data_IF_842001714474
#
_entry.id   IF_842001714474
#
_cell.length_a   1.000
_cell.length_b   1.000
_cell.length_c   1.000
_cell.angle_alpha   90.00
_cell.angle_beta   90.00
_cell.angle_gamma   90.00
#
_symmetry.space_group_name_H-M   'P 1'
#
loop_
_entity.id
_entity.type
_entity.pdbx_description
1 polymer ?
#
# COMPACT_ATOMS: atom_id res chain seq x y z
N UNK A 1 -1.21 -3.13 21.33
CA UNK A 1 -1.78 -3.72 20.02
C UNK A 1 0.07 -3.56 19.44
N UNK A 2 0.64 -4.67 19.08
CA UNK A 2 2.00 -4.88 18.47
C UNK A 2 1.53 -4.72 16.68
N UNK A 3 2.72 -3.71 15.98
CA UNK A 3 2.98 -3.82 14.38
C UNK A 3 4.45 -3.83 14.59
N UNK A 4 4.76 -4.77 13.75
CA UNK A 4 6.17 -4.92 13.15
C UNK A 4 5.97 -4.21 11.79
N UNK A 5 7.36 -3.58 11.23
CA UNK A 5 7.66 -3.09 10.40
C UNK A 5 9.24 -3.68 9.43
N UNK A 6 8.96 -4.30 8.41
CA UNK A 6 9.95 -5.09 7.93
C UNK A 6 10.93 -3.84 6.58
N UNK A 7 11.96 -4.06 6.71
CA UNK A 7 12.60 -3.15 6.14
C UNK A 7 12.85 -1.65 6.83
N UNK A 8 13.59 -1.24 7.25
CA UNK A 8 13.83 0.51 7.80
C UNK A 8 14.53 1.01 6.90
N UNK A 9 14.00 1.22 5.54
CA UNK A 9 14.68 2.48 4.23
C UNK A 9 13.29 3.54 4.73
N UNK A 10 13.51 4.40 3.55
CA UNK A 10 13.05 5.31 3.72
C UNK A 10 11.41 5.26 3.94
N UNK A 11 10.52 4.44 3.24
CA UNK A 11 9.49 4.43 3.51
C UNK A 11 8.89 3.57 5.10
N UNK A 12 10.02 2.53 5.18
CA UNK A 12 9.43 1.40 6.10
C UNK A 12 9.73 2.41 7.92
N UNK A 13 10.82 3.56 7.90
CA UNK A 13 11.16 4.65 8.78
C UNK A 13 9.61 5.55 8.87
N UNK A 14 9.27 6.03 7.79
CA UNK A 14 7.99 6.88 7.66
C UNK A 14 6.59 5.83 7.79
N UNK A 15 6.79 4.85 7.58
CA UNK A 15 5.75 3.82 8.50
C UNK A 15 5.73 3.93 9.85
N UNK A 16 6.96 3.76 10.17
CA UNK A 16 7.22 3.54 11.82
C UNK A 16 6.70 4.75 12.45
N UNK A 17 7.38 6.16 11.60
CA UNK A 17 7.19 7.39 12.43
C UNK A 17 5.65 7.76 12.74
N UNK A 18 4.63 7.50 11.39
CA UNK A 18 3.70 7.91 11.23
C UNK A 18 1.96 6.93 12.57
N UNK A 19 2.84 5.41 12.16
CA UNK A 19 2.30 4.63 13.34
C UNK A 19 2.71 5.20 14.76
N UNK A 20 3.33 5.82 14.98
CA UNK A 20 4.02 6.03 16.31
C UNK A 20 3.60 7.44 16.66
N UNK A 21 3.48 8.28 15.95
CA UNK A 21 3.16 9.43 16.32
C UNK A 21 1.65 9.49 16.48
N UNK A 22 0.77 8.71 15.55
CA UNK A 22 -0.85 8.67 15.98
C UNK A 22 -1.07 7.78 17.53
N UNK A 23 -0.51 7.00 18.11
CA UNK A 23 -0.48 6.35 19.36
C UNK A 23 -1.70 5.34 19.19
N UNK A 24 -2.22 4.65 18.10
CA UNK A 24 -2.81 3.93 18.02
C UNK A 24 -2.23 2.42 18.16
N UNK A 25 -0.48 2.27 18.23
CA UNK A 25 0.18 0.82 18.65
C UNK A 25 0.42 1.11 19.60
N UNK A 26 0.52 -0.15 20.32
CA UNK A 26 1.43 0.12 21.91
C UNK A 26 2.62 -0.04 21.15
N UNK A 27 3.21 -0.93 20.67
CA UNK A 27 4.41 -1.44 20.21
C UNK A 27 5.09 -1.42 18.28
N UNK A 28 5.85 -0.62 18.18
CA UNK A 28 6.00 -1.14 16.89
C UNK A 28 7.84 -1.08 16.78
N UNK A 29 7.86 -2.56 16.15
CA UNK A 29 9.11 -3.17 15.76
C UNK A 29 9.73 -2.63 14.40
N UNK A 30 10.31 -2.16 14.21
CA UNK A 30 11.65 -2.11 13.04
C UNK A 30 12.28 -2.76 12.59
N UNK A 31 12.39 -3.46 11.85
CA UNK A 31 13.72 -4.84 11.77
C UNK A 31 14.23 -4.07 10.26
N UNK A 32 15.34 -4.89 10.32
CA UNK A 32 16.12 -4.47 9.16
C UNK A 32 16.79 -5.59 9.30
N UNK A 33 17.75 -6.05 8.12
CA UNK A 33 18.65 -7.11 7.73
C UNK A 33 20.65 -6.24 7.94
N UNK A 34 20.42 -4.90 7.79
CA UNK A 34 21.73 -4.36 7.46
C UNK A 34 21.66 -3.98 9.03
N UNK A 35 23.24 -4.14 9.74
CA UNK A 35 23.19 -4.50 11.30
C UNK A 35 23.35 -2.81 11.76
N UNK A 36 22.32 -2.07 13.29
CA UNK A 36 22.29 -1.55 13.46
C UNK A 36 21.61 -0.38 12.82
N UNK A 37 21.37 -0.27 11.41
CA UNK A 37 19.96 0.36 10.64
C UNK A 37 19.17 1.24 11.55
N UNK A 38 18.41 -0.51 11.86
CA UNK A 38 16.71 -0.60 12.06
C UNK A 38 16.64 0.24 13.59
N UNK A 39 18.03 0.27 14.32
CA UNK A 39 18.23 0.18 15.84
C UNK A 39 18.64 1.64 15.91
N UNK A 40 19.26 2.38 15.25
CA UNK A 40 19.56 3.97 15.17
C UNK A 40 18.18 4.49 14.52
N UNK A 41 17.59 4.19 14.08
CA UNK A 41 16.64 4.54 13.08
C UNK A 41 15.43 4.64 14.36
N UNK A 42 15.29 3.69 14.59
CA UNK A 42 14.33 3.50 16.36
C UNK A 42 14.75 4.42 17.45
N UNK A 43 16.15 4.57 17.67
CA UNK A 43 16.56 5.62 18.57
C UNK A 43 16.02 7.26 18.46
N UNK A 44 16.98 7.46 17.23
CA UNK A 44 16.00 8.73 16.70
C UNK A 44 14.18 9.04 16.52
N UNK A 45 13.92 8.20 16.01
CA UNK A 45 12.28 8.48 16.23
C UNK A 45 11.61 8.63 18.02
N UNK A 46 12.12 7.14 18.56
CA UNK A 46 12.01 7.36 19.62
C UNK A 46 12.30 8.71 20.78
N UNK A 47 13.51 9.23 20.51
CA UNK A 47 14.11 10.67 20.95
C UNK A 47 12.99 11.99 20.19
N UNK A 48 12.15 12.15 19.53
CA UNK A 48 11.40 12.43 19.13
C UNK A 48 9.80 12.79 19.98
N UNK A 49 9.79 11.62 20.47
CA UNK A 49 8.57 11.27 20.94
C UNK A 49 8.31 11.80 22.62
N UNK A 50 9.68 13.07 23.00
CA UNK A 50 9.85 13.79 23.78
C UNK A 50 9.38 15.27 23.43
N UNK A 51 8.86 15.66 21.90
CA UNK A 51 8.87 16.43 21.16
C UNK A 51 7.36 16.54 20.82
N UNK A 52 7.31 15.25 20.10
CA UNK A 52 6.13 15.11 19.34
C UNK A 52 4.74 14.52 20.59
N UNK A 53 5.18 14.11 21.57
CA UNK A 53 4.26 13.58 23.03
C UNK A 53 3.18 12.00 22.32
N UNK A 54 4.12 11.30 21.80
CA UNK A 54 3.61 10.17 21.00
C UNK A 54 4.23 9.08 22.42
N UNK A 55 3.71 8.43 22.82
CA UNK A 55 3.91 6.83 23.64
C UNK A 55 4.48 5.61 22.90
N UNK A 56 3.99 5.10 21.27
CA UNK A 56 3.76 4.21 21.35
C UNK A 56 5.48 4.04 21.37
N UNK A 57 6.13 2.70 21.48
CA UNK A 57 7.97 2.41 21.59
C UNK A 57 7.85 1.78 20.76
N UNK A 58 8.92 2.24 19.78
CA UNK A 58 9.81 2.03 18.90
C UNK A 58 11.20 0.64 19.36
N UNK A 59 11.20 -0.02 18.32
CA UNK A 59 11.76 -1.06 18.88
C UNK A 59 13.20 -1.26 17.32
N UNK A 60 14.22 -0.94 17.54
CA UNK A 60 14.82 -1.17 15.89
C UNK A 60 15.41 -2.84 16.27
N UNK A 61 15.62 -3.72 15.46
CA UNK A 61 16.18 -5.18 15.39
C UNK A 61 17.03 -5.33 14.49
N UNK A 62 18.43 -5.85 14.56
CA UNK A 62 19.13 -6.02 13.11
C UNK A 62 18.44 -7.81 13.02
N UNK A 63 18.04 -8.19 12.15
CA UNK A 63 17.50 -9.73 11.49
C UNK A 63 16.94 -10.74 12.62
N UNK A 64 16.05 -9.73 13.84
CA UNK A 64 15.71 -11.36 15.04
C UNK A 64 14.26 -11.46 14.83
N UNK A 65 14.17 -12.13 14.20
CA UNK A 65 12.43 -12.24 13.74
C UNK A 65 11.73 -12.66 14.93
N UNK A 66 12.16 -13.14 15.79
CA UNK A 66 11.33 -13.48 17.37
C UNK A 66 11.31 -12.11 17.92
N UNK A 67 11.54 -11.01 17.90
CA UNK A 67 10.99 -9.99 18.27
C UNK A 67 9.90 -9.27 17.52
N UNK A 68 9.60 -9.78 16.77
CA UNK A 68 8.02 -9.66 15.46
C UNK A 68 7.37 -10.63 16.54
N UNK A 69 7.63 -11.54 17.23
CA UNK A 69 6.46 -12.66 18.00
C UNK A 69 5.02 -11.69 18.40
N UNK A 70 4.04 -12.27 17.87
CA UNK A 70 2.42 -11.79 18.29
C UNK A 70 1.99 -10.31 17.78
N UNK A 71 2.57 -10.25 16.47
CA UNK A 71 1.88 -9.20 15.88
C UNK A 71 1.16 -8.88 15.68
N UNK A 72 0.42 -8.31 15.51
CA UNK A 72 -1.30 -7.67 15.22
C UNK A 72 -0.84 -7.44 13.60
N UNK A 73 -0.04 -6.80 13.21
CA UNK A 73 0.13 -6.25 11.89
C UNK A 73 1.22 -6.49 11.23
N UNK A 74 1.43 -6.64 10.26
CA UNK A 74 3.01 -6.93 9.66
C UNK A 74 3.17 -5.95 8.33
N UNK A 75 3.83 -5.13 8.35
CA UNK A 75 4.15 -4.18 7.31
C UNK A 75 5.76 -4.57 6.22
N UNK A 76 5.57 -5.04 5.51
CA UNK A 76 6.55 -5.65 4.50
C UNK A 76 6.85 -4.49 3.22
N UNK A 77 7.82 -3.95 3.54
CA UNK A 77 8.83 -2.60 2.58
C UNK A 77 9.94 -2.90 2.31
N UNK A 78 10.50 -4.48 3.31
CA UNK A 78 11.42 -4.83 2.50
C UNK A 78 11.65 -5.50 1.06
N UNK A 79 12.55 -4.92 -0.27
CA UNK A 79 12.56 -5.04 -1.30
C UNK A 79 13.80 -4.54 -1.96
N UNK A 80 14.18 -4.86 -3.20
CA UNK A 80 15.06 -4.33 -4.00
C UNK A 80 14.64 -3.18 -5.37
N UNK A 81 15.10 -1.69 -4.44
CA UNK A 81 14.63 -0.72 -5.87
C UNK A 81 15.23 -1.20 -7.54
N UNK A 82 14.90 -0.90 -8.55
CA UNK A 82 14.89 -1.05 -9.92
C UNK A 82 16.60 -0.75 -9.83
N UNK A 83 17.31 -1.68 -10.17
CA UNK A 83 18.45 -0.66 -10.68
C UNK A 83 19.08 -0.72 -12.51
N UNK A 84 19.42 0.47 -12.77
CA UNK A 84 20.13 0.46 -13.87
C UNK A 84 20.57 -0.83 -15.09
N UNK A 85 20.21 -1.14 -16.01
CA UNK A 85 20.18 -2.44 -16.78
C UNK A 85 19.55 -3.84 -16.10
N UNK A 86 18.81 -3.71 -15.25
CA UNK A 86 18.13 -4.85 -14.64
C UNK A 86 16.95 -4.84 -15.15
N UNK A 87 16.51 -6.11 -15.64
CA UNK A 87 15.12 -6.18 -16.15
C UNK A 87 13.85 -6.36 -15.60
N UNK A 88 12.68 -6.56 -15.89
CA UNK A 88 11.64 -6.56 -15.19
C UNK A 88 11.40 -7.73 -14.43
N UNK A 89 11.65 -8.83 -15.33
CA UNK A 89 11.58 -10.56 -14.55
C UNK A 89 12.39 -10.04 -13.42
N UNK A 90 13.50 -9.88 -13.80
CA UNK A 90 14.86 -10.03 -12.90
C UNK A 90 14.35 -9.44 -11.17
N UNK A 91 13.76 -8.21 -11.75
CA UNK A 91 13.61 -7.49 -10.14
C UNK A 91 12.07 -8.54 -9.31
N UNK A 92 11.38 -8.71 -10.36
CA UNK A 92 10.32 -9.59 -9.92
C UNK A 92 10.69 -10.96 -9.12
N UNK A 93 11.99 -11.43 -9.53
CA UNK A 93 12.61 -12.73 -9.05
C UNK A 93 13.35 -12.60 -7.68
N UNK A 94 13.56 -11.27 -7.84
CA UNK A 94 14.65 -10.76 -6.64
C UNK A 94 13.74 -10.75 -5.45
N UNK A 95 12.63 -9.93 -5.53
CA UNK A 95 11.63 -9.60 -5.22
C UNK A 95 11.04 -10.09 -4.50
N UNK A 96 10.29 -11.27 -5.52
CA UNK A 96 9.73 -12.67 -5.18
C UNK A 96 10.62 -13.61 -3.53
N UNK A 97 11.64 -13.48 -3.86
CA UNK A 97 12.58 -14.33 -2.96
C UNK A 97 12.67 -13.74 -1.26
N UNK A 98 12.85 -12.32 -1.64
CA UNK A 98 12.98 -11.43 -0.53
C UNK A 98 11.47 -11.32 0.27
N UNK A 99 10.68 -11.40 -0.31
CA UNK A 99 9.11 -11.41 0.05
C UNK A 99 8.37 -12.73 0.93
N UNK A 100 8.98 -13.78 0.20
CA UNK A 100 8.95 -14.97 0.42
C UNK A 100 9.85 -15.45 1.82
N UNK A 101 11.04 -15.14 1.64
CA UNK A 101 11.47 -15.41 2.96
C UNK A 101 11.16 -14.67 3.97
N UNK A 102 10.91 -13.39 4.10
CA UNK A 102 10.19 -12.46 5.21
C UNK A 102 9.05 -12.74 5.67
N UNK A 103 7.95 -12.94 4.70
CA UNK A 103 7.24 -13.71 5.33
C UNK A 103 6.96 -15.57 5.91
N UNK A 104 7.83 -16.10 5.39
CA UNK A 104 8.18 -17.00 6.06
C UNK A 104 8.24 -17.29 7.15
N UNK A 105 9.72 -16.25 7.83
CA UNK A 105 10.12 -15.49 8.89
C UNK A 105 8.91 -15.19 9.90
N UNK A 106 8.44 -14.32 9.90
CA UNK A 106 7.24 -13.55 10.22
C UNK A 106 5.94 -14.44 10.78
N UNK A 107 5.50 -16.00 9.84
CA UNK A 107 4.48 -16.89 10.15
C UNK A 107 5.08 -17.65 11.44
N UNK A 108 6.69 -17.97 11.26
CA UNK A 108 6.97 -18.59 12.57
C UNK A 108 6.65 -17.70 13.70
N UNK A 109 6.34 -16.44 13.90
CA UNK A 109 6.66 -15.52 15.31
C UNK A 109 5.50 -15.18 15.32
N UNK A 110 4.68 -14.80 14.62
CA UNK A 110 3.12 -14.24 13.69
C UNK A 110 2.24 -15.03 13.18
N UNK A 111 1.93 -15.92 13.41
CA UNK A 111 1.31 -17.21 12.30
C UNK A 111 -0.36 -16.21 11.98
N UNK A 112 -0.91 -15.27 13.02
CA UNK A 112 -2.11 -14.68 12.74
C UNK A 112 -2.09 -13.08 12.55
N UNK A 113 -1.04 -12.56 11.96
CA UNK A 113 -0.67 -11.17 11.57
C UNK A 113 -1.24 -11.05 10.06
N UNK A 114 -2.08 -10.08 10.37
CA UNK A 114 -2.41 -9.37 9.05
C UNK A 114 -1.43 -8.90 8.41
N UNK A 115 -1.09 -8.98 7.10
CA UNK A 115 -0.18 -8.73 6.40
C UNK A 115 0.11 -7.50 5.41
N UNK A 116 0.74 -6.09 5.27
CA UNK A 116 -0.13 -5.32 4.63
C UNK A 116 1.42 -5.30 3.56
N UNK A 117 1.61 -5.40 2.49
CA UNK A 117 2.60 -5.43 1.10
C UNK A 117 2.71 -4.13 0.89
N UNK A 118 3.76 -3.38 0.59
CA UNK A 118 4.06 -2.39 -0.13
C UNK A 118 5.33 -2.71 -0.90
N UNK A 119 6.15 -4.06 -1.16
CA UNK A 119 7.56 -3.81 -2.07
C UNK A 119 6.69 -4.20 -3.31
N UNK A 120 7.00 -3.65 -4.65
CA UNK A 120 6.84 -3.06 -5.97
C UNK A 120 7.23 -4.71 -6.62
N UNK A 121 6.21 -5.66 -7.37
CA UNK A 121 4.87 -4.80 -8.12
C UNK A 121 4.31 -5.41 -7.30
N UNK A 122 3.57 -4.96 -6.15
CA UNK A 122 2.73 -4.63 -5.34
C UNK A 122 1.44 -5.64 -5.37
N UNK A 123 0.43 -5.80 -6.50
CA UNK A 123 0.08 -6.43 -7.15
C UNK A 123 0.47 -8.34 -6.68
N UNK A 124 1.68 -8.22 -7.73
CA UNK A 124 2.39 -9.72 -8.14
C UNK A 124 2.97 -9.97 -6.61
N UNK A 125 3.44 -9.27 -5.65
CA UNK A 125 3.87 -9.61 -4.03
C UNK A 125 2.75 -10.09 -4.00
N UNK A 126 1.48 -9.13 -3.40
CA UNK A 126 0.48 -9.72 -2.44
C UNK A 126 0.02 -11.33 -2.68
N UNK A 127 -0.09 -11.29 -4.59
CA UNK A 127 -0.39 -12.78 -4.99
C UNK A 127 0.22 -13.67 -4.71
N UNK A 128 1.58 -13.59 -4.89
CA UNK A 128 2.95 -14.23 -4.68
C UNK A 128 2.43 -15.09 -2.98
N UNK A 129 2.80 -14.04 -2.26
CA UNK A 129 2.09 -14.88 -0.59
C UNK A 129 1.06 -15.52 -0.70
N UNK A 130 -0.11 -14.99 -0.87
CA UNK A 130 -1.42 -15.39 -0.98
C UNK A 130 -1.18 -17.28 -1.59
N UNK A 131 -0.66 -17.70 -2.47
CA UNK A 131 -0.60 -18.18 -3.20
C UNK A 131 0.57 -19.35 -2.95
N UNK A 132 1.55 -18.64 -2.54
CA UNK A 132 2.63 -19.96 -1.78
C UNK A 132 2.14 -20.01 -0.12
N UNK A 133 1.63 -19.09 0.69
CA UNK A 133 1.58 -20.15 2.11
C UNK A 133 -0.20 -20.04 2.39
N UNK A 134 -1.16 -19.98 0.92
CA UNK A 134 -2.32 -20.00 1.68
C UNK A 134 -2.72 -19.40 2.74
N UNK A 135 -2.62 -18.26 2.82
CA UNK A 135 -3.13 -17.53 3.86
C UNK A 135 -4.25 -16.75 3.70
N UNK A 136 -5.49 -17.02 4.36
CA UNK A 136 -7.43 -16.29 4.16
C UNK A 136 -6.66 -14.90 3.34
N UNK A 137 -7.61 -14.78 2.00
CA UNK A 137 -7.74 -13.73 1.40
C UNK A 137 -7.58 -12.40 2.33
N UNK A 138 -8.51 -12.27 3.56
CA UNK A 138 -8.36 -10.82 3.71
C UNK A 138 -7.31 -10.54 4.85
N UNK A 139 -6.48 -11.47 5.37
CA UNK A 139 -5.09 -10.94 5.84
C UNK A 139 -4.13 -10.20 5.12
N UNK A 140 -4.28 -10.47 3.61
CA UNK A 140 -3.27 -9.85 2.64
C UNK A 140 -3.67 -8.95 2.52
N UNK A 141 -3.04 -7.62 2.00
CA UNK A 141 -3.58 -6.12 1.88
C UNK A 141 -2.32 -5.64 1.07
N UNK A 142 -2.38 -5.09 0.10
CA UNK A 142 -1.31 -4.74 -0.89
C UNK A 142 -1.28 -2.74 -1.00
N UNK A 143 -0.55 -2.50 -0.42
CA UNK A 143 -0.64 -0.98 0.06
C UNK A 143 -0.27 -0.09 -1.86
N UNK A 144 -1.43 -0.33 -2.34
CA UNK A 144 -1.50 0.56 -3.74
C UNK A 144 -2.70 1.47 -3.88
N UNK A 145 -3.58 1.27 -3.96
CA UNK A 145 -4.70 2.08 -4.30
C UNK A 145 -4.86 3.16 -3.33
N UNK A 146 -4.44 3.18 -2.29
CA UNK A 146 -4.65 4.02 -0.62
C UNK A 146 -3.91 5.22 -1.08
N UNK A 147 -2.38 4.80 -1.94
CA UNK A 147 -1.40 5.88 -1.81
C UNK A 147 -1.74 7.01 -3.64
N UNK A 148 -2.38 5.65 -4.55
CA UNK A 148 -2.73 6.71 -5.86
C UNK A 148 -4.05 7.13 -5.78
N UNK A 149 -5.07 6.78 -4.54
CA UNK A 149 -6.25 7.73 -4.37
C UNK A 149 -5.85 9.07 -3.56
N UNK A 150 -4.47 8.90 -2.70
CA UNK A 150 -4.37 10.31 -2.34
C UNK A 150 -3.40 11.29 -3.08
N UNK A 151 -2.85 10.78 -4.15
CA UNK A 151 -2.52 11.58 -5.37
C UNK A 151 -3.48 11.94 -5.87
N UNK A 152 -4.56 11.35 -6.10
CA UNK A 152 -5.80 11.88 -7.30
C UNK A 152 -6.65 12.85 -6.51
N UNK A 153 -6.60 12.61 -5.16
CA UNK A 153 -7.20 13.62 -4.24
C UNK A 153 -6.60 15.29 -4.20
N UNK A 154 -5.41 15.09 -3.95
CA UNK A 154 -4.61 15.96 -4.48
C UNK A 154 -4.46 17.01 -5.49
N UNK A 155 -4.12 16.55 -6.78
CA UNK A 155 -4.50 16.29 -7.92
C UNK A 155 -6.26 17.39 -8.18
N UNK A 156 -7.27 16.82 -7.85
CA UNK A 156 -8.43 16.96 -7.94
C UNK A 156 -8.49 18.48 -6.74
N UNK A 157 -8.05 18.45 -6.02
CA UNK A 157 -8.09 19.74 -4.43
C UNK A 157 -7.40 20.57 -5.18
N UNK A 158 -6.41 20.71 -6.11
CA UNK A 158 -5.25 21.76 -6.52
C UNK A 158 -6.36 22.39 -7.69
N UNK A 159 -6.92 21.75 -8.38
CA UNK A 159 -7.12 21.84 -10.16
C UNK A 159 -8.40 22.60 -9.19
N UNK A 160 -8.82 22.24 -8.22
CA UNK A 160 -10.49 23.02 -7.67
C UNK A 160 -10.37 23.86 -6.41
N UNK A 161 -8.82 24.32 -5.87
CA UNK A 161 -8.59 25.70 -5.30
C UNK A 161 -9.31 25.46 -4.60
N UNK A 162 -9.59 23.95 -3.40
CA UNK A 162 -10.30 23.87 -2.40
C UNK A 162 -9.04 22.88 -1.37
N UNK A 163 -9.50 23.06 0.14
CA UNK A 163 -9.13 21.79 0.66
C UNK A 163 -8.87 20.64 0.69
N UNK A 164 -8.25 19.87 0.34
CA UNK A 164 -8.27 18.38 0.27
C UNK A 164 -9.31 17.63 0.96
N UNK A 165 -9.73 18.02 2.19
CA UNK A 165 -10.60 17.06 2.55
C UNK A 165 -11.87 17.63 2.00
N UNK A 166 -12.24 18.49 1.38
CA UNK A 166 -13.65 18.79 0.51
C UNK A 166 -13.59 17.75 -1.02
N UNK A 167 -12.91 17.00 -0.98
CA UNK A 167 -12.39 15.80 -2.12
C UNK A 167 -12.46 14.98 -1.78
N UNK A 168 -13.86 14.16 -2.32
CA UNK A 168 -13.53 12.73 -2.43
C UNK A 168 -13.15 11.88 -3.71
N UNK A 169 -12.72 11.35 -3.93
CA UNK A 169 -12.24 10.00 -5.05
C UNK A 169 -11.11 8.91 -4.95
N UNK A 170 -11.34 8.06 -5.68
CA UNK A 170 -11.31 6.98 -5.73
C UNK A 170 -9.71 6.06 -6.84
N UNK A 171 -9.03 5.57 -6.40
CA UNK A 171 -8.41 4.89 -7.74
C UNK A 171 -8.38 3.41 -7.34
N UNK A 172 -8.63 2.84 -8.45
CA UNK A 172 -8.82 1.39 -8.67
C UNK A 172 -7.48 0.32 -9.68
N UNK A 173 -7.85 -0.61 -9.48
CA UNK A 173 -6.92 -1.34 -10.57
C UNK A 173 -5.30 -1.84 -10.25
N UNK A 174 -4.65 -1.51 -11.38
CA UNK A 174 -2.97 -1.96 -10.75
C UNK A 174 -2.21 -1.01 -10.34
N UNK A 175 -1.37 -1.07 -9.63
CA UNK A 175 -0.53 -0.30 -9.00
C UNK A 175 0.71 -0.08 -10.13
N UNK A 176 0.21 0.67 -11.06
CA UNK A 176 1.50 0.95 -12.68
C UNK A 176 0.94 2.10 -12.87
N UNK A 177 1.77 2.96 -13.41
CA UNK A 177 1.54 3.82 -14.09
C UNK A 177 0.40 3.77 -15.44
N UNK A 178 0.71 2.86 -16.00
CA UNK A 178 -0.36 2.22 -17.16
C UNK A 178 -1.65 1.72 -16.94
N UNK A 179 -1.91 1.01 -15.67
CA UNK A 179 -2.46 0.38 -15.02
C UNK A 179 -3.83 0.44 -14.32
N UNK A 180 -2.96 1.49 -13.66
CA UNK A 180 -4.40 2.20 -13.05
C UNK A 180 -5.20 3.10 -12.79
N UNK A 181 -6.67 3.07 -12.57
CA UNK A 181 -7.66 3.61 -12.86
C UNK A 181 -8.26 4.88 -12.19
N UNK A 182 -8.04 6.32 -11.88
CA UNK A 182 -9.05 7.18 -11.33
C UNK A 182 -10.43 6.89 -11.51
N UNK A 183 -11.22 6.91 -10.94
CA UNK A 183 -12.78 6.94 -11.35
C UNK A 183 -12.97 8.52 -11.25
N UNK A 184 -13.01 9.08 -12.33
CA UNK A 184 -14.04 10.38 -11.99
C UNK A 184 -15.20 10.83 -12.20
N UNK A 185 -15.77 9.34 -12.61
CA UNK A 185 -17.29 9.39 -12.35
C UNK A 185 -17.51 9.29 -11.08
N UNK A 186 -17.10 9.00 -10.37
CA UNK A 186 -17.18 8.36 -8.94
C UNK A 186 -16.68 9.89 -7.63
N UNK A 187 -15.66 10.63 -8.29
CA UNK A 187 -15.06 11.89 -7.42
C UNK A 187 -16.15 13.07 -7.41
N UNK A 188 -16.03 13.22 -6.73
CA UNK A 188 -16.97 14.58 -6.18
C UNK A 188 -16.02 15.50 -4.99
N UNK A 189 -16.62 17.00 -4.75
CA UNK A 189 -16.36 17.96 -4.05
C UNK A 189 -17.69 18.11 -3.37
N UNK A 190 -17.42 17.57 -1.86
CA UNK A 190 -18.40 17.82 -0.89
C UNK A 190 -19.55 16.95 -1.35
N UNK A 191 -19.80 15.96 -2.16
CA UNK A 191 -20.93 15.50 -3.13
C UNK A 191 -21.47 16.29 -4.45
N UNK A 192 -20.64 17.12 -4.86
CA UNK A 192 -20.88 17.31 -6.15
C UNK A 192 -19.89 17.08 -7.16
N UNK A 193 -20.63 16.31 -8.33
CA UNK A 193 -19.65 15.43 -8.89
C UNK A 193 -18.90 16.63 -9.66
N UNK A 194 -17.51 15.96 -9.58
CA UNK A 194 -16.02 17.17 -9.78
C UNK A 194 -16.37 17.58 -11.64
N UNK A 195 -17.16 16.68 -12.37
CA UNK A 195 -17.29 17.51 -13.48
C UNK A 195 -18.23 18.36 -13.52
N UNK A 196 -18.93 18.70 -12.78
CA UNK A 196 -19.63 19.93 -12.79
C UNK A 196 -18.75 21.39 -12.45
N UNK A 197 -17.37 21.42 -12.38
CA UNK A 197 -16.25 22.22 -12.13
C UNK A 197 -15.36 22.29 -12.71
N UNK A 198 -15.03 21.12 -13.75
CA UNK A 198 -14.25 20.79 -14.29
C UNK A 198 -14.39 20.31 -15.65
N UNK A 199 -13.68 20.77 -16.42
CA UNK A 199 -14.07 20.20 -18.05
C UNK A 199 -12.97 19.23 -18.37
N UNK A 200 -13.64 18.47 -19.54
CA UNK A 200 -13.27 17.15 -19.89
C UNK A 200 -11.51 17.03 -19.57
N UNK A 201 -11.23 18.20 -20.89
CA UNK A 201 -9.38 18.41 -20.80
C UNK A 201 -9.17 17.85 -19.57
N UNK A 202 -9.06 19.45 -18.69
CA UNK A 202 -9.30 19.58 -17.07
C UNK A 202 -8.75 17.86 -16.06
N UNK A 203 -9.61 16.53 -16.22
CA UNK A 203 -9.74 16.47 -15.85
C UNK A 203 -9.37 14.96 -16.14
N UNK A 204 -8.84 14.87 -17.75
CA UNK A 204 -8.25 14.08 -18.35
C UNK A 204 -6.33 14.41 -18.04
N UNK A 205 -6.26 15.32 -17.38
CA UNK A 205 -4.76 15.76 -17.22
C UNK A 205 -4.58 15.30 -15.74
N UNK A 206 -5.36 15.64 -14.95
CA UNK A 206 -5.51 15.25 -13.44
C UNK A 206 -5.40 13.55 -13.48
N UNK A 207 -5.94 12.64 -14.46
CA UNK A 207 -5.66 11.49 -14.57
C UNK A 207 -4.07 10.84 -15.05
N UNK A 208 -4.30 11.49 -16.09
CA UNK A 208 -2.65 11.52 -16.51
C UNK A 208 -1.46 11.89 -15.29
N UNK A 209 -1.97 13.20 -14.80
CA UNK A 209 -0.75 13.53 -13.81
C UNK A 209 -0.56 12.49 -12.42
N UNK A 210 -1.80 12.04 -12.21
CA UNK A 210 -2.51 11.24 -11.43
C UNK A 210 -1.24 9.74 -11.70
N UNK A 211 -1.84 9.23 -12.29
CA UNK A 211 -0.55 7.56 -12.92
C UNK A 211 0.76 8.46 -13.21
N UNK A 212 1.37 9.13 -13.25
CA UNK A 212 2.62 9.60 -13.64
C UNK A 212 3.46 10.23 -12.46
N UNK A 213 2.51 10.30 -11.09
CA UNK A 213 2.64 10.87 -9.81
C UNK A 213 4.47 10.03 -9.38
N UNK A 214 4.55 8.98 -9.34
CA UNK A 214 5.48 7.80 -9.10
C UNK A 214 6.67 8.20 -9.74
N UNK A 215 6.12 7.95 -11.21
CA UNK A 215 7.44 8.78 -11.78
C UNK A 215 8.36 10.05 -11.62
N UNK A 216 6.84 11.03 -11.86
CA UNK A 216 7.59 12.08 -11.40
C UNK A 216 8.12 12.47 -9.89
N UNK A 217 7.71 12.21 -9.10
CA UNK A 217 8.66 11.97 -7.28
C UNK A 217 9.95 11.45 -7.56
N UNK A 218 10.13 9.96 -8.69
CA UNK A 218 11.55 9.28 -8.91
C UNK A 218 12.16 10.50 -9.50
N UNK A 219 12.32 10.92 -10.72
CA UNK A 219 12.87 11.90 -11.46
C UNK A 219 12.98 12.88 -10.27
N UNK A 220 12.42 13.64 -9.63
CA UNK A 220 12.87 15.12 -8.64
C UNK A 220 13.49 14.78 -7.77
N UNK A 221 13.40 13.30 -6.87
CA UNK A 221 13.73 12.69 -5.75
C UNK A 221 15.45 12.11 -5.96
N UNK A 222 15.31 11.34 -7.12
CA UNK A 222 16.47 10.77 -7.80
C UNK A 222 15.69 8.66 -6.80
N UNK A 223 14.96 8.57 -6.01
CA UNK A 223 14.35 7.94 -5.32
C UNK A 223 12.95 7.53 -5.18
N UNK A 224 11.90 6.38 -4.73
CA UNK A 224 10.52 6.15 -4.54
C UNK A 224 10.43 7.30 -3.56
N UNK A 225 8.67 8.03 -3.54
CA UNK A 225 8.16 8.57 -2.66
C UNK A 225 8.36 7.79 -1.29
N UNK A 226 8.30 8.58 -0.17
CA UNK A 226 8.54 7.52 1.45
C UNK A 226 6.86 7.99 2.30
N UNK A 227 7.07 9.24 2.28
CA UNK A 227 5.99 10.13 2.86
C UNK A 227 4.32 9.80 2.78
N UNK A 228 4.15 9.79 1.65
CA UNK A 228 2.39 9.64 1.56
C UNK A 228 2.66 7.76 1.47
N UNK A 229 3.46 6.78 1.29
CA UNK A 229 3.12 5.72 1.39
C UNK A 229 3.32 5.50 2.94
N UNK A 230 4.31 5.88 3.86
CA UNK A 230 3.81 5.76 5.22
C UNK A 230 2.42 6.09 5.40
N UNK A 231 2.14 7.39 5.07
CA UNK A 231 0.82 7.82 5.63
C UNK A 231 -0.37 6.98 4.80
N UNK A 232 0.00 6.57 4.28
CA UNK A 232 -1.27 5.16 3.70
C UNK A 232 -1.04 3.85 4.23
N UNK A 233 -0.10 3.38 4.14
CA UNK A 233 0.08 2.29 5.38
C UNK A 233 0.00 2.85 6.68
N UNK A 234 -0.03 3.77 7.47
CA UNK A 234 -0.51 4.01 8.82
C UNK A 234 -2.34 3.86 8.70
N UNK A 235 -2.44 4.62 7.74
CA UNK A 235 -4.15 4.32 7.62
C UNK A 235 -4.81 3.27 7.75
N UNK A 236 -3.83 2.08 6.49
CA UNK A 236 -4.37 0.83 6.64
C UNK A 236 -4.51 0.38 8.23
N UNK A 237 -2.89 0.42 8.96
CA UNK A 237 -3.20 -0.03 10.37
C UNK A 237 -4.05 0.63 11.14
N UNK A 238 -4.36 1.30 10.91
CA UNK A 238 -5.34 2.38 11.81
C UNK A 238 -6.96 1.82 12.09
N UNK A 239 -7.03 1.36 10.47
CA UNK A 239 -8.40 0.68 10.39
C UNK A 239 -8.58 -0.30 11.25
N UNK A 240 -7.25 -1.60 10.97
CA UNK A 240 -7.29 -2.49 11.30
C UNK A 240 -7.02 -2.52 12.93
N UNK A 241 -6.13 -1.87 13.56
CA UNK A 241 -5.59 -1.59 15.01
C UNK A 241 -7.61 -1.18 15.61
N UNK A 242 -7.99 -0.54 15.01
CA UNK A 242 -8.94 0.78 15.86
C UNK A 242 -10.92 -0.31 15.45
N UNK A 243 -10.52 -0.86 14.70
CA UNK A 243 -11.91 -1.90 13.75
C UNK A 243 -12.52 -0.30 13.28
N UNK A 244 -12.12 0.13 12.22
CA UNK A 244 -12.85 1.49 11.96
C UNK A 244 -13.81 1.69 10.58
N UNK A 245 -13.41 -0.44 10.43
CA UNK A 245 -14.77 -0.16 8.89
C UNK A 245 -14.58 0.70 7.68
N UNK A 246 -12.94 1.44 7.74
CA UNK A 246 -13.11 2.37 6.73
C UNK A 246 -12.91 1.67 4.98
N UNK A 247 -13.95 1.95 4.59
CA UNK A 247 -13.31 1.99 2.90
C UNK A 247 -12.16 2.66 2.40
N UNK A 248 -11.30 1.40 1.80
CA UNK A 248 -10.02 2.24 1.65
C UNK A 248 -9.44 1.31 -0.09
N UNK A 249 -9.48 1.73 -0.81
CA UNK A 249 -9.00 0.94 -2.23
C UNK A 249 -7.30 -0.20 -1.65
N UNK A 250 -7.25 -1.08 -2.03
CA UNK A 250 -5.60 -1.58 -1.96
C UNK A 250 -6.08 -3.28 -2.72
N UNK A 251 -4.85 -3.53 -3.07
CA UNK A 251 -4.56 -4.60 -3.84
C UNK A 251 -5.07 -5.87 -2.98
N UNK A 252 -6.35 -6.76 -3.47
CA UNK A 252 -7.13 -8.38 -2.18
C UNK A 252 -7.10 -8.76 -3.83
N UNK A 253 -7.12 -9.97 -3.21
CA UNK A 253 -6.82 -11.33 -4.01
C UNK A 253 -8.56 -11.51 -4.53
N UNK A 254 -9.47 -11.79 -5.92
CA UNK A 254 -10.31 -11.84 -5.98
C UNK A 254 -10.77 -13.15 -6.27
N UNK A 255 -11.85 -13.43 -5.97
CA UNK A 255 -12.34 -14.97 -5.99
C UNK A 255 -14.07 -14.98 -6.51
N UNK A 256 -13.69 -13.84 -7.56
CA UNK A 256 -15.65 -13.59 -8.33
C UNK A 256 -15.90 -11.83 -8.62
N UNK A 257 -14.74 -11.57 -7.44
CA UNK A 257 -15.88 -9.68 -7.46
C UNK A 257 -15.12 -9.29 -8.86
N UNK A 258 -15.82 -8.31 -9.49
CA UNK A 258 -15.69 -7.63 -10.63
C UNK A 258 -15.52 -9.02 -12.07
N UNK A 259 -16.31 -9.89 -12.03
CA UNK A 259 -15.80 -11.37 -12.73
C UNK A 259 -14.53 -11.69 -12.94
N UNK A 260 -13.71 -11.29 -11.70
CA UNK A 260 -12.34 -11.81 -11.93
C UNK A 260 -12.21 -12.56 -11.02
N UNK A 261 -11.48 -14.06 -10.89
CA UNK A 261 -10.55 -14.85 -10.02
C UNK A 261 -9.18 -15.00 -10.33
N UNK A 262 -8.73 -15.52 -8.89
CA UNK A 262 -7.33 -15.66 -9.15
C UNK A 262 -6.49 -14.41 -9.65
N UNK A 263 -6.70 -13.50 -8.86
CA UNK A 263 -5.73 -12.37 -8.85
C UNK A 263 -5.89 -11.41 -7.89
N UNK A 264 -4.93 -10.73 -7.70
CA UNK A 264 -4.64 -9.63 -6.78
C UNK A 264 -4.25 -8.10 -7.49
N UNK A 265 -5.66 -7.43 -7.19
CA UNK A 265 -5.37 -6.51 -7.92
C UNK A 265 -5.95 -4.91 -6.55
N UNK A 266 -5.88 -4.26 -6.93
CA UNK A 266 -6.63 -2.24 -6.53
C UNK A 266 -8.46 -2.62 -6.61
N UNK A 267 -8.96 -2.78 -5.54
CA UNK A 267 -10.40 -2.59 -5.44
C UNK A 267 -10.50 -1.98 -4.05
N UNK A 268 -11.73 -1.29 -4.10
CA UNK A 268 -12.47 -0.76 -2.68
C UNK A 268 -12.15 -2.07 -1.57
N UNK A 269 -11.93 -1.83 -0.29
CA UNK A 269 -12.00 -2.96 0.77
C UNK A 269 -12.71 -1.62 1.81
N UNK A 270 -13.24 -2.57 2.29
CA UNK A 270 -14.13 -2.17 4.09
C UNK A 270 -12.86 -2.93 5.01
N UNK A 271 -12.01 -2.09 5.22
CA UNK A 271 -10.76 -2.34 6.40
C UNK A 271 -11.40 -2.58 8.09
N UNK A 272 -11.12 -3.51 8.78
CA UNK A 272 -11.52 -3.50 10.06
C UNK A 272 -10.64 -4.86 10.51
N UNK A 273 -10.94 -4.95 11.81
CA UNK A 273 -9.79 -5.74 12.47
C UNK A 273 -9.79 -7.12 12.20
N UNK A 274 -10.08 -7.39 11.39
CA UNK A 274 -9.76 -8.83 10.59
C UNK A 274 -8.95 -8.81 8.93
N UNK A 275 -8.74 -7.72 8.69
CA UNK A 275 -8.24 -6.91 7.67
C UNK A 275 -9.13 -6.84 7.00
N UNK A 276 -9.09 -7.07 5.04
CA UNK A 276 -10.30 -6.99 4.52
C UNK A 276 -11.27 -7.83 4.84
N UNK A 277 -12.56 -6.98 4.99
CA UNK A 277 -13.77 -7.54 5.56
C UNK A 277 -14.75 -7.86 4.77
N UNK A 278 -14.82 -6.72 3.57
CA UNK A 278 -15.57 -7.05 2.52
C UNK A 278 -14.97 -5.97 1.04
N UNK A 279 -14.81 -6.98 0.03
CA UNK A 279 -14.67 -5.76 -1.35
C UNK A 279 -16.08 -5.42 -1.73
N UNK A 280 -15.70 -3.98 -2.24
CA UNK A 280 -17.06 -3.68 -2.34
C UNK A 280 -16.88 -3.36 -4.17
N UNK A 281 -17.84 -4.21 -4.70
CA UNK A 281 -18.04 -4.07 -6.45
C UNK A 281 -18.85 -2.48 -6.61
N UNK A 282 -17.95 -1.88 -7.24
CA UNK A 282 -18.72 -0.15 -7.51
C UNK A 282 -19.24 -0.50 -8.95
N UNK A 283 -20.60 -0.43 -9.74
CA UNK A 283 -20.91 0.05 -10.61
C UNK A 283 -19.93 0.93 -11.73
N UNK A 284 -19.09 -0.06 -12.54
CA UNK A 284 -18.27 0.94 -13.09
C UNK A 284 -18.80 1.17 -14.82
N UNK A 285 -18.73 2.09 -15.25
CA UNK A 285 -19.09 2.69 -16.88
C UNK A 285 -18.20 1.51 -17.96
N UNK A 286 -18.58 1.26 -18.72
CA UNK A 286 -18.30 0.85 -19.93
C UNK A 286 -16.85 0.92 -20.46
N UNK A 287 -16.16 2.13 -20.19
CA UNK A 287 -15.12 2.47 -20.25
C UNK A 287 -14.33 2.07 -19.26
N UNK A 288 -14.67 2.51 -18.19
CA UNK A 288 -14.10 1.96 -17.15
C UNK A 288 -13.71 0.44 -16.39
N UNK A 289 -15.05 -0.15 -17.14
CA UNK A 289 -14.70 -2.02 -17.28
C UNK A 289 -13.54 -2.38 -18.07
N UNK A 290 -13.44 -1.81 -19.33
CA UNK A 290 -12.60 -2.21 -20.50
C UNK A 290 -11.09 -2.08 -19.64
N UNK A 291 -10.97 -0.67 -19.25
CA UNK A 291 -9.55 -0.46 -18.78
C UNK A 291 -9.13 -1.42 -17.55
N UNK A 292 -10.57 -1.84 -16.44
CA UNK A 292 -10.26 -2.39 -15.25
C UNK A 292 -9.77 -3.83 -15.67
N UNK A 293 -10.75 -4.41 -16.66
CA UNK A 293 -10.30 -5.87 -17.31
C UNK A 293 -9.02 -6.00 -18.13
N UNK A 294 -8.44 -4.41 -19.13
CA UNK A 294 -7.06 -4.50 -19.61
C UNK A 294 -5.82 -4.20 -18.34
N UNK A 295 -6.03 -4.23 -17.33
CA UNK A 295 -5.06 -3.90 -15.93
C UNK A 295 -5.02 -5.24 -15.48
N UNK A 296 -6.23 -5.85 -15.44
CA UNK A 296 -5.87 -7.27 -14.76
C UNK A 296 -5.24 -7.97 -15.57
N UNK A 297 -5.69 -7.99 -17.09
CA UNK A 297 -4.60 -8.99 -17.79
C UNK A 297 -3.23 -8.36 -17.56
N UNK A 298 -3.10 -7.43 -17.87
CA UNK A 298 -1.60 -7.30 -17.39
C UNK A 298 -0.76 -7.40 -16.48
N UNK A 299 -1.78 -7.58 -15.18
CA UNK A 299 -1.29 -8.11 -13.76
C UNK A 299 -1.22 -9.78 -13.98
N UNK A 300 -2.08 -10.38 -14.21
CA UNK A 300 -1.67 -11.88 -14.86
C UNK A 300 -1.16 -12.36 -15.27
N UNK A 301 -0.46 -11.45 -16.36
CA UNK A 301 0.90 -11.72 -17.28
C UNK A 301 1.58 -11.49 -16.67
N UNK A 302 2.51 -10.56 -15.53
CA UNK A 302 3.06 -10.69 -14.58
C UNK A 302 3.42 -11.75 -13.63
N UNK A 303 1.99 -11.98 -13.04
CA UNK A 303 1.95 -12.91 -12.01
C UNK A 303 2.64 -14.25 -12.65
N UNK A 304 2.25 -14.71 -14.23
CA UNK A 304 2.91 -15.65 -14.95
C UNK A 304 4.51 -15.62 -15.03
N UNK A 305 5.00 -14.88 -14.59
CA UNK A 305 6.63 -14.87 -14.52
C UNK A 305 7.04 -14.90 -12.92
N UNK A 306 6.32 -15.24 -12.21
CA UNK A 306 6.75 -15.72 -10.91
C UNK A 306 6.68 -17.02 -10.75
N UNK A 307 7.41 -18.05 -10.22
CA UNK A 307 8.01 -19.06 -10.09
C UNK A 307 7.73 -19.38 -8.39
N UNK A 308 7.11 -20.44 -8.26
CA UNK A 308 6.48 -21.10 -7.41
C UNK A 308 6.98 -22.20 -6.56
#
# INVERSE_FOLDING_TARGET
MKVTVIGAGAVGASCTEYIAMRNFASEVVLLDIKEGFAEGKAMDLMQMSAVEGFETRIIGVTNNYAKTENSNVVVITSGMPRRPGMSREELIGVNADIVSGVTENVLKYSPNAIIIMVTNPVDTMSYLIHKKFQLPKNRIIGMGGALDTARFRYRLAEALGCPVSDVDGMVIASHTDTGMLPLISKATRNGICVAEFLNKEKLNNIVEETKLGGATLVKLLGTSAWYAPGAGVAALVHSILSDQKKMIPCSALLEGEYGEQDISIGVPCIIGRNGIEKIMELSLNEDEKEKFHASVDAVRKVNGELKF
#
